data_IF_743805802129
#
_entry.id   IF_743805802129
#
_cell.length_a   1.000
_cell.length_b   1.000
_cell.length_c   1.000
_cell.angle_alpha   90.00
_cell.angle_beta   90.00
_cell.angle_gamma   90.00
#
_symmetry.space_group_name_H-M   'P 1'
#
loop_
_entity.id
_entity.type
_entity.pdbx_description
1 polymer ?
#
# COMPACT_ATOMS: atom_id res chain seq x y z
N UNK A 1 -7.68 -0.22 -13.52
CA UNK A 1 -7.77 0.69 -11.80
C UNK A 1 -8.34 -0.65 -10.71
N UNK A 2 -9.48 -1.57 -11.28
CA UNK A 2 -9.84 -2.20 -11.07
C UNK A 2 -8.86 -3.82 -9.61
N UNK A 3 -8.46 -4.07 -11.56
CA UNK A 3 -7.27 -4.82 -11.47
C UNK A 3 -6.11 -4.82 -11.03
N UNK A 4 -5.80 -3.47 -10.88
CA UNK A 4 -4.45 -2.88 -9.97
C UNK A 4 -4.62 -3.20 -8.59
N UNK A 5 -5.59 -2.87 -7.83
CA UNK A 5 -5.84 -2.59 -6.51
C UNK A 5 -6.38 -4.26 -6.19
N UNK A 6 -6.78 -5.33 -6.99
CA UNK A 6 -7.19 -6.01 -6.77
C UNK A 6 -5.70 -7.29 -6.40
N UNK A 7 -4.74 -6.83 -7.43
CA UNK A 7 -3.62 -7.44 -7.63
C UNK A 7 -2.94 -6.82 -6.50
N UNK A 8 -2.58 -5.50 -5.74
CA UNK A 8 -2.22 -5.30 -4.50
C UNK A 8 -2.92 -5.69 -3.25
N UNK A 9 -3.77 -6.30 -3.29
CA UNK A 9 -4.80 -6.23 -1.96
C UNK A 9 -4.55 -8.18 -1.86
N UNK A 10 -4.06 -8.86 -3.15
CA UNK A 10 -3.45 -10.15 -3.18
C UNK A 10 -1.95 -10.18 -2.33
N UNK A 11 -1.10 -9.21 -2.11
CA UNK A 11 0.19 -8.64 -1.83
C UNK A 11 0.18 -8.24 -0.47
N UNK A 12 -0.59 -7.08 -0.11
CA UNK A 12 -0.42 -6.22 0.81
C UNK A 12 -1.46 -5.90 1.03
N UNK A 13 -2.01 -5.46 2.46
CA UNK A 13 -3.16 -4.28 2.85
C UNK A 13 -3.10 -2.88 2.17
N UNK A 14 -3.95 -2.10 1.61
CA UNK A 14 -3.86 -0.87 1.35
C UNK A 14 -4.25 0.01 1.86
N UNK A 15 -4.14 1.36 2.03
CA UNK A 15 -4.94 2.42 2.46
C UNK A 15 -4.47 3.61 1.38
N UNK A 16 -5.78 3.89 0.89
CA UNK A 16 -5.72 5.41 -0.30
C UNK A 16 -6.20 6.25 0.11
N UNK A 17 -5.77 7.55 0.26
CA UNK A 17 -6.29 8.26 1.11
C UNK A 17 -5.63 9.75 -0.25
N UNK A 18 -6.21 10.86 0.06
CA UNK A 18 -5.52 12.28 -0.68
C UNK A 18 -5.31 13.22 0.50
N UNK A 19 -4.44 14.00 -0.08
CA UNK A 19 -3.88 15.11 0.86
C UNK A 19 -3.54 16.17 -0.53
N UNK A 20 -4.20 17.58 -0.22
CA UNK A 20 -3.27 18.51 -1.10
C UNK A 20 -3.71 18.19 -2.67
N UNK A 21 -4.86 17.51 -3.11
CA UNK A 21 -4.92 17.34 -4.51
C UNK A 21 -4.12 16.32 -4.74
N UNK A 22 -2.91 15.84 -4.31
CA UNK A 22 -2.74 13.93 -4.39
C UNK A 22 -3.10 12.77 -4.08
N UNK A 23 -3.07 11.97 -4.86
CA UNK A 23 -3.37 10.49 -4.04
C UNK A 23 -1.97 10.17 -3.27
N UNK A 24 -2.60 9.62 -1.89
CA UNK A 24 -1.28 9.17 -1.26
C UNK A 24 -2.09 7.20 -1.24
N UNK A 25 -0.86 6.16 -1.17
CA UNK A 25 -0.98 4.98 -1.14
C UNK A 25 -0.25 4.67 -0.10
N UNK A 26 -0.60 3.89 0.57
CA UNK A 26 0.61 3.55 1.53
C UNK A 26 0.26 2.03 1.85
N UNK A 27 1.18 0.98 1.88
CA UNK A 27 0.94 -0.44 2.21
C UNK A 27 1.42 -1.19 3.71
N UNK A 28 0.84 -2.12 3.49
CA UNK A 28 1.11 -2.58 4.54
C UNK A 28 1.08 -4.52 5.00
N UNK A 29 2.18 -4.80 5.05
CA UNK A 29 2.11 -6.23 5.50
C UNK A 29 0.61 -6.91 5.80
N UNK A 30 0.56 -8.20 4.66
CA UNK A 30 -1.02 -9.02 4.75
C UNK A 30 -1.58 -9.36 6.24
N UNK A 31 -0.86 -9.90 7.28
CA UNK A 31 -0.94 -9.92 8.26
C UNK A 31 -1.71 -9.01 9.40
N UNK A 32 -0.97 -7.58 8.71
CA UNK A 32 -1.84 -6.49 9.54
C UNK A 32 -2.64 -6.30 9.70
N UNK A 33 -3.61 -5.66 10.55
CA UNK A 33 -5.18 -5.00 10.32
C UNK A 33 -5.31 -3.76 10.70
N UNK A 34 -5.06 -2.84 9.81
CA UNK A 34 -4.50 -1.22 9.60
C UNK A 34 -5.41 -0.72 10.71
N UNK A 35 -6.34 -1.46 10.70
CA UNK A 35 -8.03 -0.47 12.14
C UNK A 35 -7.71 -0.69 12.99
N UNK A 36 -6.56 -2.12 13.61
CA UNK A 36 -5.85 -2.06 15.10
C UNK A 36 -5.09 -1.26 15.45
N UNK A 37 -4.48 0.07 14.68
CA UNK A 37 -3.54 0.64 14.87
C UNK A 37 -3.74 1.64 15.81
N UNK A 38 -5.21 2.34 15.72
CA UNK A 38 -5.91 2.52 16.88
C UNK A 38 -5.32 2.35 18.70
N UNK A 39 -5.27 1.11 18.80
CA UNK A 39 -6.11 0.15 19.76
C UNK A 39 -4.35 0.50 20.77
N UNK A 40 -3.13 -0.07 19.72
CA UNK A 40 -1.25 -0.37 19.99
C UNK A 40 -0.65 0.42 19.49
N UNK A 41 -0.33 0.95 19.08
CA UNK A 41 0.99 1.16 18.03
C UNK A 41 1.78 0.02 17.94
N UNK A 42 1.92 -1.42 17.44
CA UNK A 42 2.99 -1.85 16.93
C UNK A 42 3.92 -1.51 16.37
N UNK A 43 4.92 -2.02 16.45
CA UNK A 43 6.19 -1.89 14.78
C UNK A 43 5.80 -2.83 13.58
N UNK A 44 5.37 -3.97 13.73
CA UNK A 44 4.05 -4.46 12.79
C UNK A 44 3.34 -3.96 12.39
N UNK A 45 2.86 -3.18 12.42
CA UNK A 45 2.26 -1.79 12.02
C UNK A 45 2.48 -0.93 10.96
N UNK A 46 4.27 -1.07 10.85
CA UNK A 46 4.43 0.38 10.17
C UNK A 46 4.16 0.06 8.63
N UNK A 47 4.21 1.35 7.87
CA UNK A 47 3.72 1.21 6.75
C UNK A 47 4.98 0.85 5.94
N UNK A 48 5.16 0.29 5.18
CA UNK A 48 6.32 -0.78 4.19
C UNK A 48 6.74 -0.42 3.09
N UNK A 49 5.90 0.40 2.66
CA UNK A 49 5.56 1.76 1.51
C UNK A 49 4.84 2.30 1.42
N UNK A 50 5.28 3.91 0.65
CA UNK A 50 4.35 4.97 0.74
C UNK A 50 4.79 5.57 -0.73
N UNK A 51 3.64 6.25 -2.00
CA UNK A 51 4.11 6.85 -2.93
C UNK A 51 2.83 8.09 -3.09
N UNK A 52 3.10 8.83 -3.58
CA UNK A 52 2.14 9.63 -3.93
C UNK A 52 1.95 10.49 -5.05
N UNK A 53 0.92 10.90 -5.49
CA UNK A 53 1.04 11.80 -6.77
C UNK A 53 -0.46 12.08 -7.30
N UNK A 54 -0.77 13.19 -8.63
CA UNK A 54 -1.41 13.77 -8.80
C UNK A 54 -2.78 12.63 -9.86
N UNK A 55 -2.04 11.17 -10.31
CA UNK A 55 -2.63 10.82 -10.84
C UNK A 55 -3.07 9.08 -10.34
N UNK A 56 -3.67 8.99 -10.03
CA UNK A 56 -4.41 7.88 -8.85
C UNK A 56 -3.39 6.89 -9.95
N UNK A 57 -3.63 6.28 -10.87
CA UNK A 57 -3.65 4.74 -12.00
C UNK A 57 -2.14 4.37 -11.65
N UNK A 58 -1.51 6.22 -12.26
CA UNK A 58 0.10 6.29 -11.93
C UNK A 58 0.55 5.71 -10.60
N UNK A 59 0.24 6.37 -9.15
CA UNK A 59 0.48 6.09 -8.34
C UNK A 59 0.22 4.25 -7.83
N UNK A 60 -0.99 3.73 -8.22
CA UNK A 60 -0.97 2.14 -7.89
C UNK A 60 -0.26 1.32 -8.67
N UNK A 61 0.16 1.91 -10.02
CA UNK A 61 1.24 1.31 -11.09
C UNK A 61 2.44 1.29 -9.44
N UNK A 62 2.69 2.49 -9.56
CA UNK A 62 3.83 2.45 -8.56
C UNK A 62 4.40 1.62 -7.11
N UNK A 63 3.53 1.88 -6.94
CA UNK A 63 2.58 0.73 -5.66
C UNK A 63 3.04 -0.81 -6.37
N UNK A 64 2.38 -1.37 -7.15
CA UNK A 64 2.18 -2.46 -7.37
C UNK A 64 3.61 -3.27 -8.08
N UNK A 65 4.63 -2.09 -8.64
CA UNK A 65 5.86 -2.29 -9.18
C UNK A 65 6.97 -2.77 -7.73
N UNK A 66 6.57 -1.73 -6.51
CA UNK A 66 7.09 -1.82 -6.01
C UNK A 66 7.40 -3.52 -4.92
N UNK A 67 5.39 -3.52 -4.23
CA UNK A 67 5.35 -4.74 -4.55
C UNK A 67 5.66 -6.09 -4.94
N UNK A 68 5.73 -6.07 -6.22
CA UNK A 68 5.91 -7.14 -7.44
C UNK A 68 7.61 -7.81 -7.24
N UNK A 69 8.58 -6.56 -6.96
CA UNK A 69 9.96 -6.12 -7.14
C UNK A 69 9.95 -6.90 -5.74
N UNK A 70 9.33 -6.91 -4.29
CA UNK A 70 9.60 -7.38 -3.03
C UNK A 70 9.37 -8.96 -2.94
N UNK A 71 8.51 -9.67 -3.90
CA UNK A 71 8.50 -10.96 -3.68
C UNK A 71 9.17 -11.69 -4.70
N UNK A 72 9.38 -10.70 -5.30
CA UNK A 72 10.70 -11.64 -6.75
C UNK A 72 12.24 -11.41 -5.78
N UNK A 73 12.65 -10.49 -4.86
CA UNK A 73 13.37 -10.47 -3.68
C UNK A 73 13.80 -11.34 -2.58
N UNK A 74 12.47 -11.83 -2.29
CA UNK A 74 12.42 -12.34 -1.15
C UNK A 74 12.80 -14.37 -1.66
N UNK A 75 13.10 -14.68 -3.23
CA UNK A 75 13.22 -16.01 -3.51
C UNK A 75 14.56 -16.31 -3.43
#
# INVERSE_FOLDING_TARGET
MEELIKELRELHQINIYSVDGNWCIQLFDLDVCPNDYDIQPCPEFECVFETSGKVLPNVLSDALVWAKDQLENQI
#
